data_IF_294271414405
#
_entry.id   IF_294271414405
#
_cell.length_a   1.000
_cell.length_b   1.000
_cell.length_c   1.000
_cell.angle_alpha   90.00
_cell.angle_beta   90.00
_cell.angle_gamma   90.00
#
_symmetry.space_group_name_H-M   'P 1'
#
loop_
_entity.id
_entity.type
_entity.pdbx_description
1 polymer ?
#
# COMPACT_ATOMS: atom_id res chain seq x y z
N UNK A 1 -48.39 2.17 -24.99
CA UNK A 1 -48.23 0.74 -25.21
C UNK A 1 -46.99 0.82 -24.33
N UNK A 2 -47.26 -0.49 -22.87
CA UNK A 2 -46.27 -0.19 -22.16
C UNK A 2 -44.99 -1.18 -22.64
N UNK A 3 -43.86 -0.53 -22.47
CA UNK A 3 -42.81 -1.15 -23.79
C UNK A 3 -42.41 -1.82 -22.14
N UNK A 4 -42.62 -2.12 -20.95
CA UNK A 4 -41.94 -2.36 -19.96
C UNK A 4 -42.50 -3.93 -19.24
N UNK A 5 -43.34 -4.20 -20.22
CA UNK A 5 -43.78 -5.55 -20.14
C UNK A 5 -42.89 -6.43 -20.78
N UNK A 6 -43.19 -6.05 -22.01
CA UNK A 6 -41.88 -6.91 -23.17
C UNK A 6 -40.93 -7.59 -22.74
N UNK A 7 -39.92 -6.12 -22.21
CA UNK A 7 -38.85 -6.71 -21.59
C UNK A 7 -38.70 -7.40 -20.31
N UNK A 8 -39.74 -7.60 -19.68
CA UNK A 8 -40.04 -8.54 -18.59
C UNK A 8 -40.26 -9.66 -19.51
N UNK A 9 -41.11 -9.98 -20.44
CA UNK A 9 -41.41 -11.26 -21.01
C UNK A 9 -40.26 -11.75 -21.86
N UNK A 10 -39.75 -10.93 -22.15
CA UNK A 10 -38.15 -11.41 -22.44
C UNK A 10 -37.02 -11.88 -22.03
N UNK A 11 -36.80 -11.46 -20.62
CA UNK A 11 -36.46 -11.91 -20.06
C UNK A 11 -36.62 -13.47 -19.07
N UNK A 12 -38.11 -13.26 -18.72
CA UNK A 12 -38.40 -14.45 -18.33
C UNK A 12 -38.66 -15.50 -19.67
N UNK A 13 -38.84 -15.50 -21.20
CA UNK A 13 -38.72 -16.57 -21.79
C UNK A 13 -37.46 -17.26 -21.84
N UNK A 14 -36.15 -16.24 -21.52
CA UNK A 14 -34.89 -16.56 -21.97
C UNK A 14 -34.58 -17.17 -20.35
N UNK A 15 -35.07 -16.93 -19.20
CA UNK A 15 -34.69 -17.93 -18.16
C UNK A 15 -35.81 -19.16 -18.03
N UNK A 16 -36.80 -19.42 -18.63
CA UNK A 16 -37.64 -20.40 -18.41
C UNK A 16 -37.39 -21.13 -20.26
N UNK A 17 -36.73 -20.40 -20.59
CA UNK A 17 -35.94 -21.91 -21.69
C UNK A 17 -34.94 -22.84 -20.90
N UNK A 18 -35.26 -24.03 -20.88
CA UNK A 18 -34.23 -24.90 -20.37
C UNK A 18 -32.97 -25.51 -21.28
N UNK A 19 -33.08 -24.44 -22.52
CA UNK A 19 -31.50 -24.46 -23.69
C UNK A 19 -30.61 -24.39 -23.24
N UNK A 20 -29.76 -25.03 -24.06
CA UNK A 20 -27.88 -24.91 -23.47
C UNK A 20 -27.96 -23.61 -24.27
N UNK A 21 -28.54 -22.79 -25.29
CA UNK A 21 -28.92 -21.46 -25.43
C UNK A 21 -28.89 -20.39 -24.67
N UNK A 22 -29.89 -20.37 -24.13
CA UNK A 22 -30.18 -19.62 -22.49
C UNK A 22 -28.80 -19.78 -21.68
N UNK A 23 -28.17 -20.39 -21.30
CA UNK A 23 -26.83 -20.75 -20.45
C UNK A 23 -25.79 -19.94 -20.75
N UNK A 24 -25.62 -19.80 -22.32
CA UNK A 24 -24.62 -19.29 -22.98
C UNK A 24 -25.19 -17.90 -22.72
N UNK A 25 -26.08 -17.55 -23.26
CA UNK A 25 -26.81 -15.85 -23.28
C UNK A 25 -25.66 -15.32 -21.54
N UNK A 26 -26.86 -16.04 -20.49
CA UNK A 26 -26.78 -15.57 -19.28
C UNK A 26 -24.79 -15.75 -18.36
N UNK A 27 -24.83 -16.98 -19.27
CA UNK A 27 -23.05 -16.79 -18.80
C UNK A 27 -21.76 -15.93 -19.19
N UNK A 28 -22.05 -15.35 -20.66
CA UNK A 28 -22.36 -13.92 -21.37
C UNK A 28 -22.15 -12.51 -20.83
N UNK A 29 -23.37 -12.64 -19.93
CA UNK A 29 -24.18 -11.60 -19.19
C UNK A 29 -23.58 -11.23 -17.81
N UNK A 30 -23.43 -12.18 -17.50
CA UNK A 30 -22.48 -12.74 -15.80
C UNK A 30 -21.10 -12.54 -16.37
N UNK A 31 -20.16 -12.64 -17.08
CA UNK A 31 -18.96 -12.50 -17.69
C UNK A 31 -18.57 -10.93 -17.75
N UNK A 32 -19.61 -10.22 -19.01
CA UNK A 32 -19.24 -8.95 -19.09
C UNK A 32 -19.70 -8.12 -17.88
N UNK A 33 -20.85 -8.08 -17.18
CA UNK A 33 -20.74 -7.73 -15.80
C UNK A 33 -19.34 -7.86 -14.70
N UNK A 34 -19.02 -9.01 -14.54
CA UNK A 34 -17.48 -8.93 -13.96
C UNK A 34 -16.68 -7.97 -14.81
N UNK A 35 -16.28 -7.69 -15.92
CA UNK A 35 -15.45 -7.27 -16.51
C UNK A 35 -15.55 -5.86 -16.50
N UNK A 36 -17.26 -5.55 -16.50
CA UNK A 36 -17.25 -3.96 -16.42
C UNK A 36 -17.33 -3.50 -14.41
N UNK A 37 -17.25 -4.63 -13.34
CA UNK A 37 -16.70 -4.14 -12.26
C UNK A 37 -15.37 -4.10 -12.22
N UNK A 38 -14.87 -4.97 -12.45
CA UNK A 38 -12.94 -4.58 -12.86
C UNK A 38 -12.65 -3.37 -13.08
N UNK A 39 -13.37 -3.03 -14.57
CA UNK A 39 -12.72 -1.95 -14.95
C UNK A 39 -13.10 -0.57 -14.14
N UNK A 40 -14.61 -0.66 -13.55
CA UNK A 40 -15.06 0.48 -12.93
C UNK A 40 -13.90 0.28 -10.90
N UNK A 41 -14.20 -0.51 -11.12
CA UNK A 41 -12.97 -0.64 -9.38
C UNK A 41 -11.52 -0.50 -9.95
N UNK A 42 -11.24 -0.15 -10.57
CA UNK A 42 -9.45 -0.10 -11.29
C UNK A 42 -9.47 1.52 -11.43
N UNK A 43 -10.50 1.52 -11.97
CA UNK A 43 -10.72 3.31 -12.51
C UNK A 43 -11.04 4.12 -11.02
N UNK A 44 -11.87 3.81 -10.25
CA UNK A 44 -12.25 4.57 -9.34
C UNK A 44 -10.92 4.36 -7.85
N UNK A 45 -10.15 3.17 -7.98
CA UNK A 45 -8.67 3.12 -7.49
C UNK A 45 -7.67 4.36 -7.84
N UNK A 46 -7.85 4.10 -9.57
CA UNK A 46 -6.94 5.98 -9.70
C UNK A 46 -7.32 7.04 -9.58
N UNK A 47 -8.78 6.84 -9.99
CA UNK A 47 -9.58 8.22 -9.68
C UNK A 47 -9.16 8.28 -8.28
N UNK A 48 -8.74 7.96 -6.89
CA UNK A 48 -8.77 8.00 -5.70
C UNK A 48 -7.20 8.40 -5.36
N UNK A 49 -6.40 7.76 -5.85
CA UNK A 49 -4.85 7.95 -5.82
C UNK A 49 -4.28 9.20 -6.75
N UNK A 50 -5.60 9.78 -7.54
CA UNK A 50 -5.13 11.22 -8.28
C UNK A 50 -5.55 12.37 -7.50
N UNK A 51 -6.30 12.41 -6.76
CA UNK A 51 -6.47 13.15 -5.49
C UNK A 51 -5.60 13.16 -4.57
N UNK A 52 -4.73 12.00 -4.22
CA UNK A 52 -3.25 12.02 -3.41
C UNK A 52 -2.32 12.99 -4.13
N UNK A 53 -1.30 13.57 -3.45
CA UNK A 53 -0.63 14.70 -3.50
C UNK A 53 0.19 13.53 -4.02
N UNK A 54 0.93 13.58 -4.95
CA UNK A 54 1.91 13.57 -6.33
C UNK A 54 3.09 13.38 -5.25
N UNK A 55 3.85 11.67 -5.48
CA UNK A 55 5.12 11.78 -4.78
C UNK A 55 6.07 12.59 -4.80
N UNK A 56 7.06 13.07 -4.24
CA UNK A 56 7.62 14.49 -3.91
C UNK A 56 8.65 14.11 -5.18
N UNK A 57 9.21 14.90 -5.91
CA UNK A 57 9.78 14.96 -6.93
C UNK A 57 11.57 15.26 -6.19
N UNK A 58 12.44 14.42 -6.76
CA UNK A 58 13.86 14.88 -6.70
C UNK A 58 13.94 16.44 -6.01
N UNK A 59 13.62 17.11 -6.73
CA UNK A 59 13.72 18.91 -6.84
C UNK A 59 13.06 19.44 -5.85
N UNK A 60 11.95 18.71 -5.38
CA UNK A 60 11.29 19.02 -4.02
C UNK A 60 11.63 18.60 -3.29
N UNK A 61 12.59 17.64 -2.57
CA UNK A 61 13.35 17.48 -1.49
C UNK A 61 13.75 18.18 -1.12
N UNK A 62 13.23 18.40 0.57
CA UNK A 62 14.36 19.21 1.70
C UNK A 62 15.70 19.13 0.83
N UNK A 63 16.43 20.36 0.83
CA UNK A 63 17.73 21.01 0.62
C UNK A 63 18.61 20.78 1.83
N UNK A 64 19.44 19.75 1.98
CA UNK A 64 20.44 19.77 3.08
C UNK A 64 20.85 21.25 3.75
N UNK A 65 20.67 21.65 5.10
CA UNK A 65 20.46 22.93 5.61
C UNK A 65 22.12 22.97 5.40
N UNK A 66 22.64 24.60 5.39
CA UNK A 66 24.64 24.61 5.30
C UNK A 66 24.83 24.48 6.51
N UNK A 67 24.35 24.13 8.07
CA UNK A 67 25.09 23.86 8.58
C UNK A 67 24.23 22.53 9.60
N UNK A 68 25.04 22.18 10.57
CA UNK A 68 24.66 20.89 11.00
C UNK A 68 23.21 21.62 11.91
N UNK A 69 22.33 21.07 11.51
CA UNK A 69 20.65 21.58 12.70
C UNK A 69 20.61 20.25 13.78
N UNK A 70 21.00 19.13 13.40
CA UNK A 70 21.03 18.09 14.48
C UNK A 70 22.52 18.54 15.43
N UNK A 71 21.94 18.26 16.81
CA UNK A 71 22.03 17.85 18.10
C UNK A 71 23.23 16.59 17.48
N UNK A 72 24.33 16.01 17.81
CA UNK A 72 24.87 14.90 17.51
C UNK A 72 25.25 14.33 19.50
N UNK A 73 24.27 13.95 20.27
CA UNK A 73 24.39 13.66 20.96
C UNK A 73 25.22 12.20 20.84
N UNK A 74 26.49 12.57 21.20
CA UNK A 74 27.47 11.09 21.42
C UNK A 74 27.23 10.21 22.86
N UNK A 75 25.72 9.62 23.01
CA UNK A 75 25.20 9.14 23.56
C UNK A 75 26.46 8.22 23.47
N UNK A 76 26.61 7.02 24.77
CA UNK A 76 27.34 5.95 24.70
C UNK A 76 26.24 4.87 24.10
N UNK A 77 26.18 4.85 22.60
CA UNK A 77 25.93 3.69 22.27
C UNK A 77 26.55 2.51 22.39
N UNK A 78 26.11 1.35 22.44
CA UNK A 78 26.95 0.35 22.79
C UNK A 78 27.70 0.33 21.72
N UNK A 79 28.45 -0.35 21.51
CA UNK A 79 29.51 -0.71 20.51
C UNK A 79 28.46 -1.35 19.02
N UNK A 80 28.33 -1.31 18.69
CA UNK A 80 27.56 -1.43 17.36
C UNK A 80 28.33 -2.32 16.16
N UNK A 81 29.47 -3.21 16.82
CA UNK A 81 30.24 -3.94 16.24
C UNK A 81 29.75 -4.86 15.45
N UNK A 82 30.06 -4.77 13.95
CA UNK A 82 29.62 -5.66 13.14
C UNK A 82 30.98 -7.30 13.47
N UNK A 83 30.29 -8.28 13.02
CA UNK A 83 31.25 -9.75 13.25
C UNK A 83 32.22 -9.40 12.35
N UNK A 84 33.41 -8.94 12.59
CA UNK A 84 34.70 -9.08 11.55
C UNK A 84 35.04 -10.16 10.82
N UNK A 85 34.11 -11.31 10.64
CA UNK A 85 34.40 -12.25 9.82
C UNK A 85 33.35 -11.95 7.99
N UNK A 86 33.42 -10.70 8.11
CA UNK A 86 32.58 -10.30 7.18
C UNK A 86 31.30 -10.84 6.27
N UNK A 87 30.42 -11.55 6.86
CA UNK A 87 29.58 -12.08 6.60
C UNK A 87 28.53 -11.85 7.13
N UNK A 88 27.35 -11.69 5.88
CA UNK A 88 26.02 -10.85 5.77
C UNK A 88 25.37 -11.39 7.08
N UNK A 89 25.04 -10.60 8.05
CA UNK A 89 23.73 -10.83 9.15
C UNK A 89 22.59 -11.32 8.39
N UNK A 90 22.08 -12.50 9.10
CA UNK A 90 21.09 -12.57 8.88
C UNK A 90 19.62 -11.62 10.21
N UNK A 91 18.38 -11.39 9.27
CA UNK A 91 17.54 -10.72 10.40
C UNK A 91 17.46 -10.60 11.85
N UNK A 92 17.74 -11.89 12.12
CA UNK A 92 17.61 -12.70 13.61
C UNK A 92 19.03 -12.05 14.27
N UNK A 93 19.23 -12.38 13.72
CA UNK A 93 21.28 -12.04 14.13
C UNK A 93 21.25 -10.69 14.36
N UNK A 94 20.39 -9.89 13.93
CA UNK A 94 20.25 -8.53 14.22
C UNK A 94 19.43 -7.60 15.29
N UNK A 95 19.14 -8.73 16.43
CA UNK A 95 18.09 -8.83 17.20
C UNK A 95 18.26 -7.52 18.17
N UNK A 96 19.82 -7.17 18.54
CA UNK A 96 19.51 -6.18 19.91
C UNK A 96 20.35 -4.87 18.66
N UNK A 97 20.75 -4.71 17.46
CA UNK A 97 20.94 -3.53 17.05
C UNK A 97 20.05 -2.61 16.32
N UNK A 98 19.66 -1.34 16.70
CA UNK A 98 18.91 -0.14 16.04
C UNK A 98 17.60 -0.32 16.92
N UNK A 99 17.25 -1.18 18.48
CA UNK A 99 16.27 -0.87 19.04
C UNK A 99 16.66 -0.96 20.30
N UNK A 100 18.77 -0.13 20.44
CA UNK A 100 18.29 -0.02 22.08
C UNK A 100 17.85 1.09 22.31
N UNK A 101 17.57 1.23 24.00
CA UNK A 101 16.63 2.69 24.23
C UNK A 101 17.69 3.80 24.34
N UNK A 102 18.00 4.54 24.00
CA UNK A 102 18.74 5.88 24.84
C UNK A 102 18.82 5.43 26.23
N UNK A 103 19.64 5.61 26.71
CA UNK A 103 19.62 5.89 27.92
C UNK A 103 19.51 7.23 28.17
N UNK A 104 18.37 7.89 29.11
CA UNK A 104 18.65 9.17 29.71
C UNK A 104 19.67 9.99 29.87
N UNK A 105 19.77 10.82 29.46
CA UNK A 105 21.42 11.48 29.84
C UNK A 105 21.22 11.97 31.07
N UNK A 106 22.23 11.00 31.60
CA UNK A 106 22.48 11.51 33.24
C UNK A 106 23.29 13.20 32.90
N UNK A 107 23.16 13.60 33.44
CA UNK A 107 23.22 15.00 33.95
C UNK A 107 24.26 15.28 34.22
N UNK A 108 26.02 15.31 33.75
CA UNK A 108 26.74 15.48 34.85
C UNK A 108 27.12 16.93 35.05
N UNK A 109 26.47 17.55 35.24
CA UNK A 109 26.09 19.02 35.87
C UNK A 109 26.66 18.61 37.52
N UNK A 110 27.48 17.75 38.20
CA UNK A 110 28.36 18.33 39.10
C UNK A 110 29.78 18.05 38.73
N UNK A 111 30.09 19.25 38.05
CA UNK A 111 31.17 19.53 38.43
C UNK A 111 31.64 19.74 39.71
N UNK A 112 33.11 19.43 39.85
CA UNK A 112 34.22 20.24 40.62
C UNK A 112 35.24 19.07 41.46
#
# INVERSE_FOLDING_TARGET
MDVTNGARDSLAVVLADDGPGAVGVIVGIVGLAVVILLIGGFWFGMRRRDKESRPPRPEEQPLRPDHRTEIQESGRHHADRFPEDGRAMTPYELSDRGNEVIPPQEDDDRRD
#
